data_IF_536439614156
#
_entry.id   IF_536439614156
#
_cell.length_a   1.000
_cell.length_b   1.000
_cell.length_c   1.000
_cell.angle_alpha   90.00
_cell.angle_beta   90.00
_cell.angle_gamma   90.00
#
_symmetry.space_group_name_H-M   'P 1'
#
loop_
_entity.id
_entity.type
_entity.pdbx_description
1 polymer ?
#
# COMPACT_ATOMS: atom_id res chain seq x y z
N UNK A 1 -44.31 27.16 13.16
CA UNK A 1 -43.23 26.35 13.51
C UNK A 1 -42.71 24.71 13.51
N UNK A 2 -41.76 24.88 11.93
CA UNK A 2 -41.86 23.21 11.95
C UNK A 2 -40.78 23.36 13.49
N UNK A 3 -41.59 21.76 13.82
CA UNK A 3 -39.99 20.83 14.62
C UNK A 3 -39.04 20.34 14.05
N UNK A 4 -38.18 20.56 14.68
CA UNK A 4 -36.65 19.86 14.22
C UNK A 4 -36.93 18.32 14.16
N UNK A 5 -36.86 17.61 13.44
CA UNK A 5 -36.75 16.15 12.65
C UNK A 5 -36.01 15.80 13.78
N UNK A 6 -36.15 14.62 14.62
CA UNK A 6 -35.29 13.99 15.38
C UNK A 6 -34.08 13.52 14.23
N UNK A 7 -32.93 14.50 14.76
CA UNK A 7 -31.66 13.77 14.31
C UNK A 7 -31.49 12.39 14.64
N UNK A 8 -31.08 11.39 12.87
CA UNK A 8 -30.60 9.94 13.86
C UNK A 8 -29.87 9.98 14.57
N UNK A 9 -29.40 9.50 15.74
CA UNK A 9 -28.79 8.98 16.76
C UNK A 9 -27.56 8.54 15.88
N UNK A 10 -26.50 8.51 16.01
CA UNK A 10 -24.99 7.67 15.50
C UNK A 10 -25.34 6.11 15.32
N UNK A 11 -25.49 5.91 14.66
CA UNK A 11 -25.17 3.98 14.38
C UNK A 11 -24.19 3.60 14.98
N UNK A 12 -24.97 2.49 16.03
CA UNK A 12 -23.84 1.61 16.74
C UNK A 12 -22.68 1.16 15.85
N UNK A 13 -21.59 1.04 16.09
CA UNK A 13 -20.25 1.04 16.04
C UNK A 13 -19.71 -0.55 15.85
N UNK A 14 -19.70 -1.55 15.05
CA UNK A 14 -19.27 -2.67 15.02
C UNK A 14 -18.19 -2.97 15.21
N UNK A 15 -17.29 -4.43 14.81
CA UNK A 15 -16.18 -4.15 15.26
C UNK A 15 -15.28 -3.43 13.83
N UNK A 16 -16.10 -3.54 12.28
CA UNK A 16 -15.37 -2.99 11.71
C UNK A 16 -15.26 -1.45 11.63
N UNK A 17 -16.41 -0.66 12.09
CA UNK A 17 -16.33 0.54 12.20
C UNK A 17 -15.80 1.00 13.61
N UNK A 18 -15.52 0.03 14.38
CA UNK A 18 -14.29 0.74 15.05
C UNK A 18 -12.97 0.99 14.39
N UNK A 19 -12.26 -0.31 13.99
CA UNK A 19 -11.30 0.33 13.01
C UNK A 19 -11.40 1.10 12.12
N UNK A 20 -12.36 1.32 11.64
CA UNK A 20 -12.52 2.85 10.63
C UNK A 20 -12.27 4.15 11.49
N UNK A 21 -12.94 4.03 12.38
CA UNK A 21 -12.64 5.32 13.57
C UNK A 21 -11.73 5.64 14.12
N UNK A 22 -10.83 4.35 13.93
CA UNK A 22 -9.39 4.29 14.62
C UNK A 22 -8.44 4.92 13.00
N UNK A 23 -8.64 4.04 11.95
CA UNK A 23 -8.18 4.73 10.74
C UNK A 23 -7.96 6.62 10.66
N UNK A 24 -8.99 6.65 10.24
CA UNK A 24 -9.74 8.15 9.88
C UNK A 24 -10.68 9.33 10.76
N UNK A 25 -10.04 8.62 11.96
CA UNK A 25 -10.87 9.62 13.12
C UNK A 25 -12.70 10.26 12.71
N UNK A 26 -12.92 10.96 12.89
CA UNK A 26 -14.15 11.74 12.97
C UNK A 26 -14.43 11.58 11.51
N UNK A 27 -14.15 12.04 10.18
CA UNK A 27 -14.22 11.60 8.93
C UNK A 27 -14.77 10.06 8.70
N UNK A 28 -13.96 8.96 9.81
CA UNK A 28 -14.58 7.55 9.33
C UNK A 28 -16.18 7.25 10.15
N UNK A 29 -16.08 7.74 11.28
CA UNK A 29 -17.50 8.00 11.86
C UNK A 29 -18.33 8.53 11.36
N UNK A 30 -18.39 10.20 10.57
CA UNK A 30 -19.18 10.88 9.90
C UNK A 30 -19.67 9.82 8.69
N UNK A 31 -18.87 9.11 8.25
CA UNK A 31 -19.07 8.26 7.26
C UNK A 31 -19.29 6.94 7.27
N UNK A 32 -19.29 6.59 8.98
CA UNK A 32 -20.14 4.78 8.97
C UNK A 32 -21.41 5.36 9.36
N UNK A 33 -21.80 6.60 9.91
CA UNK A 33 -22.91 6.94 10.06
C UNK A 33 -23.82 7.66 8.95
N UNK A 34 -23.64 7.53 7.97
CA UNK A 34 -23.58 8.26 6.60
C UNK A 34 -23.70 6.77 5.80
N UNK A 35 -23.02 5.60 6.07
CA UNK A 35 -23.20 4.60 5.14
C UNK A 35 -24.02 3.97 5.52
N UNK A 36 -24.80 3.64 6.64
CA UNK A 36 -26.39 3.16 7.49
C UNK A 36 -25.64 1.40 7.18
N UNK A 37 -24.69 0.99 7.17
CA UNK A 37 -24.32 -0.83 7.08
C UNK A 37 -23.91 -1.14 5.60
N UNK A 38 -24.13 0.14 4.68
CA UNK A 38 -23.93 -0.19 3.28
C UNK A 38 -22.35 -0.10 3.06
N UNK A 39 -21.78 -1.12 2.69
CA UNK A 39 -19.69 -0.79 1.83
C UNK A 39 -19.96 0.27 1.07
N UNK A 40 -20.95 0.45 -0.40
CA UNK A 40 -20.37 1.20 -1.34
C UNK A 40 -20.66 2.58 -0.70
N UNK A 41 -21.68 2.60 -0.47
CA UNK A 41 -22.02 4.00 0.20
C UNK A 41 -20.67 4.46 0.97
N UNK A 42 -20.51 3.54 2.06
CA UNK A 42 -19.19 3.78 2.65
C UNK A 42 -17.74 4.35 1.91
N UNK A 43 -17.87 3.31 1.24
CA UNK A 43 -16.62 3.76 -0.19
C UNK A 43 -16.58 5.11 -0.82
N UNK A 44 -17.94 5.43 -1.08
CA UNK A 44 -18.41 6.46 -1.89
C UNK A 44 -18.33 7.76 -0.87
N UNK A 45 -18.72 7.87 0.30
CA UNK A 45 -18.64 9.22 1.08
C UNK A 45 -17.37 9.27 2.22
N UNK A 46 -16.45 7.98 1.88
CA UNK A 46 -14.91 8.09 2.45
C UNK A 46 -13.87 8.68 1.25
N UNK A 47 -14.31 8.23 -0.17
CA UNK A 47 -13.73 9.06 -1.32
C UNK A 47 -13.32 10.23 -1.45
N UNK A 48 -14.38 10.81 -0.84
CA UNK A 48 -15.03 12.24 -1.57
C UNK A 48 -14.38 12.90 -0.10
N UNK A 49 -14.22 12.71 1.19
CA UNK A 49 -13.73 13.41 2.35
C UNK A 49 -12.64 12.94 2.43
N UNK A 50 -11.79 11.65 1.92
CA UNK A 50 -10.46 11.61 2.07
C UNK A 50 -9.50 11.96 0.79
N UNK A 51 -10.17 12.00 -0.25
CA UNK A 51 -9.47 12.30 -2.06
C UNK A 51 -8.99 10.82 -1.71
N UNK A 52 -9.05 10.02 -1.74
CA UNK A 52 -8.50 8.54 -1.78
C UNK A 52 -9.37 7.92 -3.19
N UNK A 53 -8.70 7.30 -4.23
CA UNK A 53 -9.56 6.14 -4.52
C UNK A 53 -10.48 5.75 -4.39
N UNK A 54 -11.98 4.93 -4.98
CA UNK A 54 -12.69 4.00 -4.65
C UNK A 54 -11.84 2.57 -4.89
N UNK A 55 -11.21 2.47 -5.61
CA UNK A 55 -10.37 1.25 -5.49
C UNK A 55 -9.54 0.63 -4.73
N UNK A 56 -8.72 1.96 -4.14
CA UNK A 56 -7.72 2.07 -3.14
C UNK A 56 -8.37 1.69 -1.85
N UNK A 57 -9.66 1.97 -1.39
CA UNK A 57 -10.54 1.99 -0.12
C UNK A 57 -11.58 1.00 -0.44
N UNK A 58 -11.86 0.11 -1.06
CA UNK A 58 -12.20 -1.52 -1.19
C UNK A 58 -11.32 -1.96 -0.72
N UNK A 59 -9.93 -1.78 -1.38
CA UNK A 59 -9.02 -2.66 -0.85
C UNK A 59 -8.81 -3.17 0.75
N UNK A 60 -8.39 -1.49 1.27
CA UNK A 60 -8.26 -1.15 2.99
C UNK A 60 -9.44 -1.55 3.26
N UNK A 61 -10.54 -1.53 3.56
CA UNK A 61 -11.94 -1.90 4.07
C UNK A 61 -12.07 -3.25 3.91
N UNK A 62 -11.39 -4.26 2.75
CA UNK A 62 -11.72 -5.57 2.91
C UNK A 62 -10.30 -6.16 3.99
N UNK A 63 -9.35 -5.01 4.14
CA UNK A 63 -8.49 -6.00 4.85
C UNK A 63 -8.43 -5.61 6.43
N UNK A 64 -9.59 -4.48 6.58
CA UNK A 64 -10.19 -4.13 7.94
C UNK A 64 -11.23 -5.04 8.47
N UNK A 65 -11.76 -5.59 7.32
CA UNK A 65 -13.01 -6.63 7.46
C UNK A 65 -12.04 -7.81 8.00
N UNK A 66 -11.44 -8.19 7.09
CA UNK A 66 -10.61 -9.70 7.75
C UNK A 66 -9.96 -9.41 9.44
N UNK A 67 -9.46 -7.99 9.81
CA UNK A 67 -9.03 -8.27 11.31
C UNK A 67 -9.87 -8.18 12.23
N UNK A 68 -10.92 -7.74 11.82
CA UNK A 68 -12.12 -7.28 12.34
C UNK A 68 -13.00 -9.18 12.61
N UNK A 69 -12.72 -9.67 11.86
CA UNK A 69 -13.12 -11.13 12.10
C UNK A 69 -12.09 -12.23 12.98
N UNK A 70 -10.77 -11.87 12.85
CA UNK A 70 -10.11 -12.34 13.42
C UNK A 70 -10.09 -11.85 14.99
N UNK A 71 -10.63 -10.84 15.54
CA UNK A 71 -10.75 -10.55 16.85
C UNK A 71 -11.98 -10.88 17.68
N UNK A 72 -12.79 -11.45 16.66
CA UNK A 72 -14.10 -11.68 17.03
C UNK A 72 -14.53 -12.92 16.75
N UNK A 73 -13.79 -13.83 16.83
CA UNK A 73 -13.67 -15.26 16.73
C UNK A 73 -13.06 -15.97 18.02
N UNK A 74 -12.74 -15.05 19.12
CA UNK A 74 -12.27 -15.63 20.16
C UNK A 74 -13.12 -16.14 21.51
N UNK A 75 -13.97 -15.29 21.65
CA UNK A 75 -14.81 -15.27 22.39
C UNK A 75 -15.90 -16.41 22.94
N UNK A 76 -16.15 -16.95 22.28
CA UNK A 76 -16.66 -18.36 22.64
C UNK A 76 -16.50 -19.91 23.27
N UNK A 77 -14.66 -19.66 23.24
CA UNK A 77 -14.51 -20.94 24.04
C UNK A 77 -13.82 -20.43 25.27
N UNK A 78 -14.91 -20.09 26.32
CA UNK A 78 -14.64 -20.46 27.54
C UNK A 78 -15.35 -21.30 28.36
N UNK A 79 -15.03 -22.53 28.43
CA UNK A 79 -15.27 -23.72 29.09
C UNK A 79 -14.77 -24.86 28.89
N UNK A 80 -13.61 -24.66 29.91
CA UNK A 80 -12.79 -25.75 30.28
C UNK A 80 -11.68 -24.93 31.34
N UNK A 81 -11.71 -25.46 32.40
CA UNK A 81 -10.68 -25.12 33.35
C UNK A 81 -9.78 -26.31 33.74
N UNK A 82 -8.32 -26.37 32.82
CA UNK A 82 -7.68 -27.17 33.38
C UNK A 82 -7.00 -26.03 34.68
N UNK A 83 -6.67 -27.20 35.95
CA UNK A 83 -5.70 -27.30 36.60
C UNK A 83 -4.24 -26.16 36.51
N UNK A 84 -4.26 -25.63 37.82
CA UNK A 84 -3.23 -24.18 37.83
C UNK A 84 -1.90 -24.65 37.55
N UNK A 85 -1.23 -25.61 37.38
CA UNK A 85 0.24 -26.48 37.21
C UNK A 85 0.12 -26.34 35.91
N UNK A 86 -0.64 -27.19 35.07
CA UNK A 86 -0.61 -27.14 33.92
C UNK A 86 -0.65 -26.08 33.00
N UNK A 87 -1.80 -24.94 33.42
CA UNK A 87 -1.62 -23.63 33.08
C UNK A 87 -0.35 -23.02 32.72
N UNK A 88 0.51 -22.97 34.36
CA UNK A 88 1.58 -22.41 34.22
C UNK A 88 2.97 -22.66 33.46
N UNK A 89 2.59 -23.81 33.14
CA UNK A 89 3.83 -24.34 32.68
C UNK A 89 3.67 -24.62 30.70
N UNK A 90 1.68 -24.14 30.42
CA UNK A 90 1.42 -23.53 29.23
C UNK A 90 1.89 -22.38 28.52
N UNK A 91 1.63 -21.52 29.79
CA UNK A 91 2.70 -19.76 29.49
C UNK A 91 3.84 -19.78 29.44
N UNK A 92 4.60 -20.82 29.94
CA UNK A 92 6.00 -20.93 30.32
C UNK A 92 6.81 -21.40 28.78
N UNK A 93 6.05 -22.40 27.99
CA UNK A 93 6.50 -23.15 27.12
C UNK A 93 5.77 -22.19 26.20
N UNK A 94 4.55 -21.64 26.01
CA UNK A 94 3.97 -20.31 24.86
C UNK A 94 5.44 -19.00 24.57
N UNK A 95 5.99 -18.84 25.73
CA UNK A 95 6.79 -17.86 25.98
C UNK A 95 8.19 -18.21 25.20
N UNK A 96 8.60 -19.41 25.48
CA UNK A 96 9.82 -20.23 25.07
C UNK A 96 9.31 -20.48 23.36
N UNK A 97 8.50 -20.81 22.95
CA UNK A 97 7.59 -20.86 21.88
C UNK A 97 8.15 -19.55 21.21
N UNK A 98 7.85 -18.42 21.29
CA UNK A 98 7.70 -17.29 20.98
C UNK A 98 9.04 -16.44 20.58
N UNK A 99 10.10 -16.67 21.43
CA UNK A 99 11.08 -16.34 21.88
C UNK A 99 11.95 -17.04 20.99
N UNK A 100 11.77 -18.58 20.29
CA UNK A 100 12.46 -19.31 19.24
C UNK A 100 11.91 -18.54 18.27
N UNK A 101 10.42 -18.75 17.95
CA UNK A 101 9.91 -17.77 16.95
C UNK A 101 10.66 -16.37 16.87
N UNK A 102 11.20 -15.79 17.83
CA UNK A 102 11.70 -14.27 17.36
C UNK A 102 13.17 -14.31 17.11
N UNK A 103 13.76 -15.27 17.52
CA UNK A 103 15.39 -15.74 17.21
C UNK A 103 15.43 -15.82 15.44
N UNK A 104 14.43 -16.62 15.08
CA UNK A 104 14.27 -17.46 13.70
C UNK A 104 13.95 -16.00 12.71
N UNK A 105 12.94 -15.06 12.89
CA UNK A 105 12.40 -13.93 12.43
C UNK A 105 14.24 -13.05 12.35
N UNK A 106 14.51 -13.32 13.54
CA UNK A 106 15.71 -12.41 13.82
C UNK A 106 16.58 -12.36 12.74
N UNK A 107 17.02 -14.00 12.29
CA UNK A 107 18.28 -14.71 11.75
C UNK A 107 17.47 -14.87 10.32
N UNK A 108 16.44 -14.92 10.22
CA UNK A 108 16.15 -14.98 8.28
C UNK A 108 16.17 -13.19 7.73
N UNK A 109 15.86 -12.96 9.07
CA UNK A 109 16.41 -11.18 8.60
C UNK A 109 17.51 -10.60 8.52
N UNK A 110 18.71 -11.07 9.14
CA UNK A 110 20.09 -10.46 9.35
C UNK A 110 20.10 -11.21 7.58
N UNK A 111 19.82 -12.51 7.56
CA UNK A 111 19.92 -13.11 5.97
C UNK A 111 19.61 -12.75 4.89
N UNK A 112 18.27 -11.85 4.64
CA UNK A 112 17.70 -10.85 3.63
C UNK A 112 18.24 -9.92 3.69
N UNK A 113 19.03 -9.18 4.91
CA UNK A 113 19.62 -8.02 4.76
C UNK A 113 20.75 -8.23 4.00
N UNK A 114 21.51 -9.58 4.22
CA UNK A 114 23.02 -9.60 3.95
C UNK A 114 22.72 -10.11 2.21
N UNK A 115 21.61 -10.72 1.39
CA UNK A 115 21.58 -10.83 0.33
C UNK A 115 20.96 -9.56 -0.67
N UNK A 116 20.28 -8.83 -0.33
CA UNK A 116 20.01 -7.32 -0.26
C UNK A 116 21.01 -6.72 -0.23
N UNK A 117 22.09 -6.50 0.22
CA UNK A 117 23.21 -5.47 0.45
C UNK A 117 24.66 -6.16 -0.42
N UNK A 118 23.94 -7.67 -0.57
CA UNK A 118 25.31 -8.40 -1.55
C UNK A 118 25.01 -7.77 -3.46
N UNK A 119 22.95 -7.83 -3.20
CA UNK A 119 22.49 -7.53 -4.80
C UNK A 119 22.75 -6.35 -5.13
N UNK A 120 22.45 -5.09 -4.06
CA UNK A 120 22.86 -3.69 -4.12
C UNK A 120 24.39 -3.60 -4.34
N UNK A 121 25.45 -4.00 -4.22
CA UNK A 121 26.86 -4.34 -4.24
C UNK A 121 27.05 -4.53 -5.75
N UNK A 122 26.37 -5.45 -6.09
CA UNK A 122 26.79 -5.95 -7.95
C UNK A 122 25.93 -5.35 -8.39
N UNK A 123 24.88 -4.58 -8.01
CA UNK A 123 24.17 -3.53 -9.33
C UNK A 123 24.45 -2.52 -9.14
N UNK A 124 25.60 -1.93 -8.14
CA UNK A 124 26.14 -0.62 -8.42
C UNK A 124 27.47 -0.57 -8.76
N UNK A 125 28.07 -1.93 -8.41
CA UNK A 125 29.39 -1.99 -8.89
C UNK A 125 29.51 -2.37 -10.82
N UNK A 126 28.13 -3.43 -10.77
CA UNK A 126 28.45 -3.71 -12.41
C UNK A 126 27.18 -2.95 -13.43
N UNK A 127 26.39 -2.73 -12.83
CA UNK A 127 25.17 -2.54 -13.83
C UNK A 127 24.76 -1.20 -13.93
N UNK A 128 25.44 -0.39 -13.25
CA UNK A 128 25.04 1.41 -13.29
C UNK A 128 26.01 1.95 -14.45
N UNK A 129 27.75 1.55 -14.20
CA UNK A 129 28.18 2.09 -15.19
C UNK A 129 27.54 1.51 -16.51
N UNK A 130 27.58 0.35 -16.60
CA UNK A 130 26.70 -0.08 -17.98
C UNK A 130 26.04 0.21 -18.68
N UNK A 131 25.03 1.03 -17.63
CA UNK A 131 24.05 1.66 -18.00
C UNK A 131 24.34 3.12 -18.79
N UNK A 132 25.24 3.48 -18.32
CA UNK A 132 25.79 5.18 -18.47
C UNK A 132 26.44 4.76 -19.47
N UNK A 133 27.17 3.88 -20.23
CA UNK A 133 27.97 3.32 -21.08
C UNK A 133 26.91 3.65 -22.51
N UNK A 134 25.86 2.71 -22.52
CA UNK A 134 24.58 2.51 -23.23
C UNK A 134 24.32 3.28 -23.47
N UNK A 135 23.78 4.28 -22.49
CA UNK A 135 23.15 5.51 -22.68
C UNK A 135 23.92 6.56 -23.27
N UNK A 136 25.21 6.80 -23.49
CA UNK A 136 26.08 7.95 -24.28
C UNK A 136 26.70 7.42 -26.00
N UNK A 137 26.28 6.06 -25.81
CA UNK A 137 26.11 5.49 -26.98
C UNK A 137 25.22 5.47 -27.89
N UNK A 138 23.93 5.47 -27.48
CA UNK A 138 22.70 5.30 -27.80
C UNK A 138 22.60 6.96 -28.38
N UNK A 139 22.80 7.73 -27.54
CA UNK A 139 22.71 9.42 -27.63
C UNK A 139 23.65 10.01 -28.44
N UNK A 140 24.74 9.75 -28.35
CA UNK A 140 25.61 9.88 -29.80
C UNK A 140 24.78 9.50 -30.79
N UNK A 141 24.47 8.37 -31.17
CA UNK A 141 23.52 7.62 -32.16
C UNK A 141 22.49 8.69 -32.68
N UNK A 142 21.66 8.48 -31.47
CA UNK A 142 20.48 9.23 -32.03
C UNK A 142 20.65 11.15 -32.63
N UNK A 143 21.73 11.30 -31.93
CA UNK A 143 21.91 12.82 -31.69
C UNK A 143 22.32 12.97 -33.24
N UNK A 144 23.60 12.40 -33.94
CA UNK A 144 23.81 11.89 -35.25
C UNK A 144 22.75 11.71 -36.42
N UNK A 145 21.67 10.95 -35.89
CA UNK A 145 20.40 10.44 -36.83
C UNK A 145 19.74 11.73 -36.78
N UNK A 146 19.97 12.44 -35.86
CA UNK A 146 18.87 13.93 -35.92
C UNK A 146 19.10 14.77 -36.88
N UNK A 147 20.25 14.70 -36.28
CA UNK A 147 21.70 15.85 -37.80
C UNK A 147 21.35 15.88 -38.80
N UNK A 148 21.85 14.39 -38.75
CA UNK A 148 21.79 13.77 -40.42
C UNK A 148 20.63 13.98 -40.78
N UNK A 149 19.14 14.23 -40.63
CA UNK A 149 17.74 13.95 -41.04
C UNK A 149 17.37 15.62 -40.94
N UNK A 150 18.22 16.27 -39.57
CA UNK A 150 17.82 17.51 -40.10
C UNK A 150 18.21 18.98 -41.21
N UNK A 151 19.78 18.18 -41.39
CA UNK A 151 20.79 18.40 -42.58
C UNK A 151 20.11 18.16 -44.11
N UNK A 152 19.32 16.80 -44.37
CA UNK A 152 19.13 16.24 -45.24
C UNK A 152 17.58 17.15 -45.47
N UNK A 153 16.58 17.34 -44.80
CA UNK A 153 15.13 17.68 -44.50
C UNK A 153 15.67 19.69 -44.75
N UNK A 154 16.40 19.68 -44.21
CA UNK A 154 16.86 21.59 -44.44
C UNK A 154 17.16 21.44 -46.17
N UNK A 155 17.99 20.71 -46.51
CA UNK A 155 18.98 21.26 -47.96
C UNK A 155 17.54 20.93 -49.00
N UNK A 156 16.50 19.84 -48.56
CA UNK A 156 15.40 20.11 -49.54
C UNK A 156 14.64 20.59 -49.30
N UNK A 157 14.15 21.30 -48.52
CA UNK A 157 13.10 22.29 -47.97
C UNK A 157 13.74 23.61 -48.68
N UNK A 158 15.30 23.88 -48.36
CA UNK A 158 16.06 25.14 -48.44
C UNK A 158 16.39 25.37 -49.74
N UNK A 159 16.51 24.03 -50.54
CA UNK A 159 17.21 24.30 -51.60
C UNK A 159 16.63 24.19 -52.64
N UNK A 160 14.83 24.82 -52.87
CA UNK A 160 14.18 24.70 -53.81
C UNK A 160 13.75 26.17 -53.79
N UNK A 161 14.47 27.33 -52.97
CA UNK A 161 14.11 28.57 -53.03
C UNK A 161 14.80 29.64 -53.62
N UNK A 162 16.27 28.77 -54.05
CA UNK A 162 17.49 29.75 -54.41
C UNK A 162 17.97 29.88 -56.19
N UNK A 163 16.94 29.09 -56.85
CA UNK A 163 17.03 29.22 -58.16
C UNK A 163 16.12 29.91 -58.85
N UNK A 164 15.87 31.46 -58.93
CA UNK A 164 15.53 32.37 -59.35
C UNK A 164 15.36 33.68 -59.00
N UNK A 165 16.43 34.19 -59.62
CA UNK A 165 16.88 35.48 -60.09
C UNK A 165 18.13 35.81 -60.30
#
# INVERSE_FOLDING_TARGET
MSDPEPTPGPAPLDALGRLIVEEWGDDGRAAWDAAAGDREQLIAVLSERTGRTRALLRRQLAELDELAQEGGGGATSRRARPSSSAAADGVAQAAASLSELGRRVEAAVREVEGRAQAALGDVTDTKLPQAEAKIRENLLTSLLMALGFGLLVGIIVGGSLGRGR
#
